data_IF_917827639789
#
_entry.id   IF_917827639789
#
_cell.length_a   1.000
_cell.length_b   1.000
_cell.length_c   1.000
_cell.angle_alpha   90.00
_cell.angle_beta   90.00
_cell.angle_gamma   90.00
#
_symmetry.space_group_name_H-M   'P 1'
#
loop_
_entity.id
_entity.type
_entity.pdbx_description
1 polymer ?
#
# COMPACT_ATOMS: atom_id res chain seq x y z
N UNK A 1 -20.97 -12.92 16.79
CA UNK A 1 -21.28 -12.27 15.90
C UNK A 1 -20.43 -10.63 15.55
N UNK A 2 -19.37 -11.18 14.93
CA UNK A 2 -17.89 -10.50 14.56
C UNK A 2 -18.42 -10.50 12.65
N UNK A 3 -19.13 -9.27 12.03
CA UNK A 3 -19.05 -9.50 10.40
C UNK A 3 -17.77 -9.97 9.96
N UNK A 4 -17.70 -10.94 9.13
CA UNK A 4 -16.30 -11.50 8.49
C UNK A 4 -15.67 -11.05 7.06
N UNK A 5 -15.45 -9.33 7.14
CA UNK A 5 -15.03 -9.02 6.16
C UNK A 5 -13.93 -7.77 6.45
N UNK A 6 -12.78 -7.78 7.39
CA UNK A 6 -11.81 -7.07 7.72
C UNK A 6 -10.78 -7.39 7.92
N UNK A 7 -9.75 -8.77 7.87
CA UNK A 7 -8.55 -8.97 8.16
C UNK A 7 -8.21 -10.17 6.73
N UNK A 8 -7.75 -9.61 5.88
CA UNK A 8 -6.69 -10.62 5.00
C UNK A 8 -5.34 -10.35 5.53
N UNK A 9 -5.27 -10.58 6.27
CA UNK A 9 -3.68 -10.45 6.54
C UNK A 9 -3.35 -11.96 6.31
N UNK A 10 -2.42 -12.27 5.13
CA UNK A 10 -2.00 -13.31 5.18
C UNK A 10 -0.16 -13.26 4.38
N UNK A 11 0.39 -12.99 5.86
CA UNK A 11 1.64 -13.90 6.30
C UNK A 11 1.68 -14.90 6.35
N UNK A 12 2.31 -15.87 5.53
CA UNK A 12 2.52 -17.39 5.36
C UNK A 12 2.19 -18.37 3.73
N UNK A 13 4.00 -18.24 3.64
CA UNK A 13 4.01 -19.45 2.70
C UNK A 13 3.13 -19.15 1.86
N UNK A 14 3.61 -18.60 0.28
CA UNK A 14 2.62 -18.37 -1.15
C UNK A 14 1.75 -17.63 -1.15
N UNK A 15 1.82 -16.10 -1.54
CA UNK A 15 1.02 -15.14 -1.27
C UNK A 15 0.95 -14.07 -2.26
N UNK A 16 0.94 -14.57 -3.54
CA UNK A 16 0.22 -13.66 -4.34
C UNK A 16 -1.68 -13.74 -3.92
N UNK A 17 -1.53 -12.63 -2.58
CA UNK A 17 -2.32 -12.02 -2.32
C UNK A 17 -2.98 -10.72 -1.62
N UNK A 18 -4.04 -10.46 -2.71
CA UNK A 18 -4.46 -9.10 -2.69
C UNK A 18 -4.15 -8.06 -1.24
N UNK A 19 -3.14 -7.24 -1.27
CA UNK A 19 -2.63 -6.57 -0.44
C UNK A 19 -3.10 -5.11 -0.39
N UNK A 20 -3.53 -5.10 1.28
CA UNK A 20 -4.20 -3.77 1.58
C UNK A 20 -3.62 -3.72 3.09
N UNK A 21 -2.32 -3.10 3.11
CA UNK A 21 -2.15 -3.15 4.50
C UNK A 21 -0.59 -1.97 4.58
N UNK A 22 -0.52 -2.05 5.57
CA UNK A 22 0.64 -1.19 6.02
C UNK A 22 2.19 -1.99 6.01
N UNK A 23 3.41 -1.74 4.70
CA UNK A 23 4.39 -2.17 4.48
C UNK A 23 5.39 -1.55 5.41
N UNK A 24 6.27 -2.19 6.06
CA UNK A 24 7.42 -1.93 6.60
C UNK A 24 9.26 -2.46 5.15
N UNK A 25 10.05 -1.50 5.63
CA UNK A 25 11.46 -1.23 4.06
C UNK A 25 10.86 -2.94 3.73
N UNK A 26 11.98 -4.14 4.47
CA UNK A 26 11.50 -5.32 3.93
C UNK A 26 10.51 -5.88 3.42
N UNK A 27 9.56 -5.57 3.85
CA UNK A 27 8.16 -6.44 3.57
C UNK A 27 7.87 -5.82 2.30
N UNK A 28 8.10 -3.85 1.92
CA UNK A 28 8.02 -3.15 0.47
C UNK A 28 8.52 -3.42 -0.20
N UNK A 29 10.19 -3.43 0.08
CA UNK A 29 10.75 -4.02 -1.23
C UNK A 29 10.67 -5.44 -1.30
N UNK A 30 10.21 -6.07 -1.06
CA UNK A 30 9.78 -7.85 -1.27
C UNK A 30 8.19 -7.76 -2.13
N UNK A 31 7.12 -6.97 -1.50
CA UNK A 31 6.24 -6.81 -2.69
C UNK A 31 6.40 -6.49 -4.13
N UNK A 32 7.94 -5.16 -4.20
CA UNK A 32 8.09 -4.88 -5.60
C UNK A 32 8.56 -5.82 -6.37
N UNK A 33 9.47 -6.70 -5.85
CA UNK A 33 10.14 -7.52 -6.33
C UNK A 33 9.09 -9.11 -6.72
N UNK A 34 8.68 -9.03 -5.89
CA UNK A 34 7.29 -10.13 -6.32
C UNK A 34 6.57 -10.16 -7.50
N UNK A 35 5.93 -8.39 -7.57
CA UNK A 35 5.05 -7.77 -8.44
C UNK A 35 5.91 -6.73 -9.56
N UNK A 36 6.89 -7.79 -10.38
CA UNK A 36 7.82 -7.15 -11.07
C UNK A 36 7.00 -6.23 -12.46
N UNK A 37 6.08 -7.11 -13.11
CA UNK A 37 5.07 -6.93 -13.77
C UNK A 37 3.93 -6.50 -13.60
N UNK A 38 3.42 -6.31 -12.43
CA UNK A 38 1.91 -5.66 -11.66
C UNK A 38 2.32 -4.29 -11.97
N UNK A 39 1.29 -3.27 -12.03
CA UNK A 39 1.17 -1.68 -10.96
C UNK A 39 0.73 -2.00 -9.71
N UNK A 40 1.99 -1.22 -9.26
CA UNK A 40 1.89 -1.17 -7.68
C UNK A 40 1.79 0.23 -7.44
N UNK A 41 0.68 0.33 -6.75
CA UNK A 41 0.31 1.84 -6.18
C UNK A 41 0.38 1.80 -4.39
N UNK A 42 1.05 3.38 -4.13
CA UNK A 42 1.16 3.09 -3.29
C UNK A 42 0.45 4.56 -2.50
N UNK A 43 -0.21 4.45 -1.20
CA UNK A 43 -0.29 5.97 -0.82
C UNK A 43 0.14 5.75 0.54
N UNK A 44 0.89 7.07 0.17
CA UNK A 44 1.14 7.62 1.81
C UNK A 44 0.46 8.55 2.47
N UNK A 45 -0.17 7.88 3.81
CA UNK A 45 -1.15 8.54 4.75
C UNK A 45 -0.55 8.87 5.94
N UNK A 46 -1.49 9.11 6.40
CA UNK A 46 -1.00 9.79 8.22
C UNK A 46 -2.27 9.39 8.89
N UNK A 47 -2.48 9.17 10.23
CA UNK A 47 -3.87 8.58 10.72
C UNK A 47 -4.09 10.27 10.91
N UNK A 48 -3.37 11.26 11.73
CA UNK A 48 -4.05 12.43 11.73
C UNK A 48 -4.26 13.39 10.77
N UNK A 49 -4.40 13.21 9.15
CA UNK A 49 -4.30 13.37 8.19
C UNK A 49 -5.85 13.52 7.87
N UNK A 50 -6.52 14.77 7.58
CA UNK A 50 -8.03 14.79 7.68
C UNK A 50 -8.20 14.17 6.02
N UNK A 51 -7.92 15.11 4.47
CA UNK A 51 -7.88 14.02 3.80
C UNK A 51 -7.61 13.03 3.24
N UNK A 52 -6.59 12.43 3.79
CA UNK A 52 -6.42 10.90 3.98
C UNK A 52 -7.17 9.42 4.20
N UNK A 53 -7.94 10.45 5.63
CA UNK A 53 -9.10 9.85 5.79
C UNK A 53 -10.51 9.65 4.80
N UNK A 54 -10.80 11.03 4.24
CA UNK A 54 -11.49 10.76 2.99
C UNK A 54 -11.59 9.73 2.12
N UNK A 55 -9.60 9.50 1.76
CA UNK A 55 -9.21 9.07 0.09
C UNK A 55 -9.31 7.38 0.69
N UNK A 56 -8.88 6.81 1.97
CA UNK A 56 -8.79 5.56 2.38
C UNK A 56 -9.79 4.72 1.98
N UNK A 57 -11.27 4.98 1.97
CA UNK A 57 -12.30 4.12 1.46
C UNK A 57 -12.19 4.31 0.14
N UNK A 58 -11.67 5.24 -0.13
CA UNK A 58 -11.71 4.94 -2.21
C UNK A 58 -10.66 4.12 -2.58
N UNK A 59 -9.31 4.30 -1.90
CA UNK A 59 -8.33 3.88 -2.41
C UNK A 59 -8.67 1.48 -1.92
N UNK A 60 -9.36 1.75 -0.95
CA UNK A 60 -9.69 0.32 -0.39
C UNK A 60 -11.00 0.30 -1.74
N UNK A 61 -11.73 0.65 -2.44
CA UNK A 61 -12.66 0.56 -3.27
C UNK A 61 -11.80 0.12 -4.50
N UNK A 62 -10.79 0.78 -4.68
CA UNK A 62 -9.67 0.82 -6.00
C UNK A 62 -8.81 -0.85 -5.76
N UNK A 63 -8.71 -0.89 -4.46
CA UNK A 63 -8.38 -2.26 -4.38
C UNK A 63 -8.68 -3.35 -4.45
N UNK A 64 -10.23 -3.54 -4.49
CA UNK A 64 -11.47 -4.73 -4.33
C UNK A 64 -11.64 -4.58 -5.87
N UNK A 65 -11.64 -3.61 -7.04
CA UNK A 65 -12.06 -3.71 -8.33
C UNK A 65 -10.93 -3.87 -9.17
N UNK A 66 -9.55 -3.31 -8.66
CA UNK A 66 -8.44 -3.50 -9.72
C UNK A 66 -7.44 -5.06 -9.06
N UNK A 67 -8.21 -6.23 -9.39
CA UNK A 67 -7.13 -7.31 -8.99
C UNK A 67 -5.95 -7.40 -9.22
N UNK A 68 -5.50 -7.01 -10.78
CA UNK A 68 -4.38 -7.02 -11.48
C UNK A 68 -3.25 -6.02 -10.94
N UNK A 69 -3.75 -4.83 -9.97
CA UNK A 69 -2.92 -3.90 -9.85
C UNK A 69 -2.46 -4.12 -7.95
N UNK A 70 -1.85 -4.03 -7.58
CA UNK A 70 -1.33 -3.88 -5.97
C UNK A 70 -1.51 -2.67 -5.41
N UNK A 71 -2.20 -2.42 -4.51
CA UNK A 71 -2.18 -1.02 -3.69
C UNK A 71 -1.67 -1.37 -2.31
N UNK A 72 -0.80 -0.62 -1.37
CA UNK A 72 0.10 -0.63 -0.60
C UNK A 72 -0.43 0.59 -0.37
N UNK A 73 -0.50 0.38 1.32
CA UNK A 73 -0.69 2.08 2.26
C UNK A 73 0.74 1.72 2.72
N UNK A 74 1.44 3.15 2.99
CA UNK A 74 2.29 3.42 4.11
C UNK A 74 2.02 4.46 4.98
N UNK A 75 2.39 4.12 6.06
CA UNK A 75 1.82 5.14 7.13
C UNK A 75 3.07 5.62 7.41
N UNK A 76 3.04 7.35 7.07
CA UNK A 76 4.58 8.23 7.10
C UNK A 76 5.09 8.32 9.02
N UNK A 77 4.02 7.94 9.81
CA UNK A 77 4.47 8.08 11.15
C UNK A 77 5.12 6.59 11.31
N UNK A 78 5.16 5.45 10.77
CA UNK A 78 5.99 4.26 11.12
C UNK A 78 6.85 3.68 10.30
N UNK A 79 7.18 4.15 9.27
CA UNK A 79 7.86 4.11 7.84
C UNK A 79 8.33 5.12 7.31
N UNK A 80 9.10 5.91 8.52
CA UNK A 80 10.08 6.69 8.02
C UNK A 80 11.25 6.67 6.69
N UNK A 81 11.82 5.67 6.82
CA UNK A 81 12.59 4.76 5.59
C UNK A 81 12.24 4.88 4.60
N UNK A 82 11.14 4.62 4.28
CA UNK A 82 10.72 4.37 2.48
C UNK A 82 9.58 5.85 2.71
N UNK A 83 9.29 6.77 3.53
CA UNK A 83 9.47 7.86 3.43
C UNK A 83 10.12 9.09 2.55
N UNK A 84 11.28 8.59 3.46
CA UNK A 84 12.86 9.31 3.05
C UNK A 84 12.85 9.14 1.74
N UNK A 85 12.86 8.38 1.17
CA UNK A 85 12.92 6.82 0.47
C UNK A 85 12.48 8.32 -1.36
N UNK A 86 11.35 8.02 -1.16
CA UNK A 86 10.53 8.78 -1.67
C UNK A 86 10.19 10.83 -1.51
N UNK A 87 10.97 11.25 -0.94
CA UNK A 87 10.93 12.43 -0.11
C UNK A 87 9.56 12.95 -0.24
N UNK A 88 8.48 12.26 0.90
CA UNK A 88 7.31 12.64 0.61
C UNK A 88 7.10 13.72 2.08
N UNK A 89 6.16 14.79 1.28
CA UNK A 89 6.59 16.08 2.08
C UNK A 89 4.68 16.15 2.48
N UNK A 90 4.13 15.75 1.92
CA UNK A 90 2.56 16.28 2.01
C UNK A 90 1.86 14.93 2.05
N UNK A 91 0.74 14.77 2.36
CA UNK A 91 0.15 13.39 2.47
C UNK A 91 -1.74 13.90 2.42
N UNK A 92 -2.67 13.18 1.01
CA UNK A 92 -2.39 11.52 0.78
C UNK A 92 -0.89 12.17 -0.34
N UNK A 93 0.12 11.07 -0.77
CA UNK A 93 0.65 11.24 -1.69
C UNK A 93 0.70 9.65 -2.44
N UNK A 94 0.24 9.86 -3.74
CA UNK A 94 0.22 8.34 -4.55
C UNK A 94 1.29 8.51 -5.64
N UNK A 95 2.12 6.97 -5.12
CA UNK A 95 2.95 6.95 -6.34
C UNK A 95 2.76 5.55 -6.63
N UNK A 96 3.17 5.57 -7.88
CA UNK A 96 2.76 4.08 -9.09
C UNK A 96 4.44 3.68 -9.47
N UNK A 97 4.29 2.59 -9.01
CA UNK A 97 5.58 2.09 -9.57
C UNK A 97 5.34 0.41 -10.43
N UNK A 98 6.62 0.34 -11.31
CA UNK A 98 6.35 -1.15 -12.22
C UNK A 98 7.90 -1.01 -12.76
N UNK A 99 8.03 -2.51 -12.65
CA UNK A 99 9.81 -3.23 -12.57
C UNK A 99 10.83 -2.73 -12.11
N UNK A 100 10.15 -1.79 -10.38
CA UNK A 100 10.99 -1.46 -9.32
C UNK A 100 11.18 0.05 -9.27
N UNK A 101 10.95 0.69 -10.93
CA UNK A 101 10.65 2.01 -11.16
C UNK A 101 9.62 2.83 -10.67
N UNK A 102 9.51 4.00 -10.83
CA UNK A 102 8.68 4.69 -10.50
C UNK A 102 7.92 5.33 -11.54
N UNK A 103 7.29 4.99 -12.50
CA UNK A 103 6.22 5.69 -13.32
C UNK A 103 5.50 7.21 -13.23
#
# INVERSE_FOLDING_TARGET
MTSPNHLRLLFGNNCAASGYGNAYTDEFDAILNENPDSLVVIDFYATWCGPCKIMGPKFLKLSNEFTSVVFVKVDVDESEDIVSRFDIKVMPTFIFMRKGAQI
#
